data_IF_217768161072
#
_entry.id   IF_217768161072
#
_cell.length_a   1.000
_cell.length_b   1.000
_cell.length_c   1.000
_cell.angle_alpha   90.00
_cell.angle_beta   90.00
_cell.angle_gamma   90.00
#
_symmetry.space_group_name_H-M   'P 1'
#
loop_
_entity.id
_entity.type
_entity.pdbx_description
1 polymer ?
#
# COMPACT_ATOMS: atom_id res chain seq x y z
N UNK A 1 22.19 -47.30 -30.73
CA UNK A 1 23.42 -46.98 -30.11
C UNK A 1 22.68 -45.04 -30.24
N UNK A 2 21.37 -44.45 -29.69
CA UNK A 2 20.86 -43.28 -29.62
C UNK A 2 21.34 -42.91 -28.88
N UNK A 3 22.09 -41.68 -27.84
CA UNK A 3 22.06 -41.22 -26.74
C UNK A 3 22.26 -39.34 -26.94
N UNK A 4 21.15 -39.20 -26.14
CA UNK A 4 21.25 -37.72 -25.25
C UNK A 4 21.16 -36.72 -26.14
N UNK A 5 20.27 -36.03 -26.39
CA UNK A 5 19.65 -34.30 -26.65
C UNK A 5 18.48 -33.99 -25.63
N UNK A 6 18.39 -34.60 -24.63
CA UNK A 6 17.31 -34.16 -23.71
C UNK A 6 18.02 -32.76 -22.66
N UNK A 7 18.79 -32.57 -22.52
CA UNK A 7 19.38 -31.43 -22.07
C UNK A 7 19.40 -29.54 -22.04
N UNK A 8 18.71 -29.60 -23.52
CA UNK A 8 18.73 -27.87 -23.89
C UNK A 8 17.12 -27.27 -24.15
N UNK A 9 16.39 -28.50 -23.46
CA UNK A 9 14.69 -27.87 -23.29
C UNK A 9 13.87 -27.33 -22.48
N UNK A 10 15.05 -27.16 -21.53
CA UNK A 10 14.04 -27.16 -19.96
C UNK A 10 14.98 -25.43 -19.60
N UNK A 11 15.92 -25.09 -19.64
CA UNK A 11 15.96 -23.42 -19.41
C UNK A 11 15.17 -22.04 -20.31
N UNK A 12 14.31 -22.82 -21.18
CA UNK A 12 13.55 -21.56 -21.85
C UNK A 12 12.16 -21.57 -21.66
N UNK A 13 11.46 -21.83 -20.35
CA UNK A 13 10.63 -21.29 -19.84
C UNK A 13 10.36 -20.98 -18.25
N UNK A 14 11.87 -20.84 -17.84
CA UNK A 14 12.29 -20.13 -16.48
C UNK A 14 11.60 -18.88 -16.00
N UNK A 15 10.09 -19.47 -15.39
CA UNK A 15 9.50 -18.41 -14.54
C UNK A 15 10.24 -17.85 -13.45
N UNK A 16 11.38 -18.45 -13.57
CA UNK A 16 12.27 -18.52 -11.86
C UNK A 16 13.54 -17.87 -12.06
N UNK A 17 13.99 -17.87 -13.29
CA UNK A 17 15.37 -17.45 -13.78
C UNK A 17 16.33 -16.20 -13.04
N UNK A 18 17.12 -16.09 -12.81
CA UNK A 18 17.72 -15.03 -12.20
C UNK A 18 18.13 -14.06 -13.81
N UNK A 19 18.23 -14.89 -14.87
CA UNK A 19 18.44 -14.31 -15.94
C UNK A 19 17.80 -14.48 -17.31
N UNK A 20 17.27 -13.35 -17.72
CA UNK A 20 16.12 -13.53 -18.83
C UNK A 20 16.70 -12.23 -19.84
N UNK A 21 16.18 -12.86 -21.05
CA UNK A 21 16.38 -12.08 -22.40
C UNK A 21 15.14 -12.11 -23.44
N UNK A 22 14.84 -11.23 -23.70
CA UNK A 22 14.13 -10.65 -24.46
C UNK A 22 14.55 -9.69 -26.07
N UNK A 23 14.36 -10.23 -27.14
CA UNK A 23 14.44 -9.46 -28.36
C UNK A 23 13.51 -8.70 -29.15
N UNK A 24 12.82 -7.60 -29.22
CA UNK A 24 11.81 -7.31 -29.97
C UNK A 24 12.07 -6.50 -31.23
N UNK A 25 11.23 -7.04 -32.45
CA UNK A 25 11.40 -6.45 -34.28
C UNK A 25 10.98 -5.46 -34.05
N UNK A 26 10.85 -4.64 -35.11
CA UNK A 26 9.97 -3.33 -35.31
C UNK A 26 8.82 -3.76 -35.61
N UNK A 27 8.11 -5.07 -35.62
CA UNK A 27 6.83 -5.16 -36.32
C UNK A 27 6.23 -5.88 -34.31
N UNK A 28 6.93 -5.76 -33.71
CA UNK A 28 6.38 -6.33 -32.05
C UNK A 28 6.54 -8.19 -31.47
N UNK A 29 6.96 -8.22 -32.82
CA UNK A 29 7.62 -10.03 -32.58
C UNK A 29 8.34 -10.44 -31.52
N UNK A 30 8.64 -10.75 -30.22
CA UNK A 30 9.41 -10.97 -29.55
C UNK A 30 9.92 -12.33 -29.35
N UNK A 31 11.13 -12.61 -29.58
CA UNK A 31 12.18 -14.31 -29.25
C UNK A 31 12.92 -14.18 -27.78
N UNK A 32 12.89 -15.09 -27.03
CA UNK A 32 13.23 -14.97 -25.67
C UNK A 32 14.76 -15.53 -26.78
N UNK A 33 15.86 -15.04 -25.83
CA UNK A 33 17.60 -15.47 -25.91
C UNK A 33 18.14 -16.25 -24.47
N UNK A 34 18.70 -17.12 -24.84
CA UNK A 34 19.10 -17.83 -24.19
C UNK A 34 20.08 -17.03 -23.90
N UNK A 35 21.24 -17.47 -22.11
CA UNK A 35 21.97 -16.73 -21.39
C UNK A 35 23.54 -16.91 -22.46
N UNK A 36 23.51 -18.34 -23.24
CA UNK A 36 24.87 -18.32 -23.98
C UNK A 36 25.28 -17.07 -25.68
N UNK A 37 23.69 -16.72 -25.75
CA UNK A 37 24.13 -15.74 -26.97
C UNK A 37 23.91 -14.57 -26.38
N UNK A 38 24.19 -14.21 -25.22
CA UNK A 38 24.36 -12.12 -24.77
C UNK A 38 25.39 -11.67 -25.79
N UNK A 39 26.71 -12.42 -26.17
CA UNK A 39 27.55 -11.67 -26.69
C UNK A 39 27.22 -11.90 -28.26
N UNK A 40 26.53 -12.76 -28.73
CA UNK A 40 26.29 -12.65 -30.17
C UNK A 40 24.41 -11.67 -30.36
N UNK A 41 24.08 -11.37 -29.19
CA UNK A 41 22.64 -10.53 -29.26
C UNK A 41 23.40 -8.77 -29.52
N UNK A 42 23.92 -8.66 -30.67
CA UNK A 42 24.13 -7.42 -31.24
C UNK A 42 22.15 -6.68 -31.71
N UNK A 43 21.98 -5.90 -31.03
CA UNK A 43 20.45 -5.45 -31.86
C UNK A 43 20.53 -5.15 -33.50
N UNK A 44 20.24 -5.71 -34.12
CA UNK A 44 20.00 -5.12 -35.42
C UNK A 44 18.87 -3.79 -35.26
N UNK A 45 19.24 -2.69 -36.26
CA UNK A 45 18.83 -1.88 -36.56
C UNK A 45 17.26 -2.32 -36.65
N UNK A 46 16.33 -0.99 -35.76
CA UNK A 46 15.16 -1.44 -35.72
C UNK A 46 14.95 -2.53 -34.43
N UNK A 47 15.84 -3.02 -33.88
CA UNK A 47 15.32 -4.06 -32.70
C UNK A 47 15.68 -3.77 -31.20
N UNK A 48 14.37 -3.92 -30.38
CA UNK A 48 15.21 -3.71 -28.84
C UNK A 48 15.54 -4.56 -28.62
N UNK A 49 16.45 -4.56 -27.43
CA UNK A 49 16.65 -6.02 -26.72
C UNK A 49 16.81 -5.68 -24.86
N UNK A 50 16.07 -5.96 -24.67
CA UNK A 50 15.63 -6.27 -23.06
C UNK A 50 16.35 -7.49 -22.08
N UNK A 51 16.81 -7.05 -20.84
CA UNK A 51 17.83 -8.09 -20.32
C UNK A 51 17.10 -7.88 -18.33
N UNK A 52 16.60 -8.89 -18.03
CA UNK A 52 16.01 -8.68 -16.92
C UNK A 52 16.97 -9.55 -16.05
N UNK A 53 17.55 -8.84 -14.74
CA UNK A 53 18.48 -9.65 -13.83
C UNK A 53 17.67 -9.81 -12.63
N UNK A 54 17.29 -10.78 -11.94
CA UNK A 54 16.70 -10.92 -10.38
C UNK A 54 17.43 -11.64 -9.54
N UNK A 55 18.48 -10.66 -8.75
CA UNK A 55 19.59 -11.04 -7.93
C UNK A 55 20.73 -11.87 -8.67
N UNK A 56 21.36 -11.31 -9.32
CA UNK A 56 22.27 -11.67 -10.23
C UNK A 56 23.95 -11.31 -8.98
N UNK A 57 24.51 -12.10 -9.51
CA UNK A 57 25.92 -12.42 -9.03
C UNK A 57 26.42 -11.16 -9.65
N UNK A 58 27.80 -10.67 -9.23
CA UNK A 58 28.45 -9.79 -9.64
C UNK A 58 29.54 -10.37 -10.92
N UNK A 59 29.77 -11.68 -10.39
CA UNK A 59 29.68 -12.21 -12.12
C UNK A 59 29.08 -12.08 -13.73
N UNK A 60 27.90 -12.08 -13.18
CA UNK A 60 26.46 -11.96 -14.06
C UNK A 60 26.41 -10.63 -14.63
N UNK A 61 26.54 -9.84 -13.52
CA UNK A 61 26.58 -8.23 -13.53
C UNK A 61 27.68 -7.73 -14.51
N UNK A 62 28.89 -8.21 -14.23
CA UNK A 62 30.31 -8.10 -15.02
C UNK A 62 30.30 -8.29 -16.63
N UNK A 63 29.58 -9.88 -17.05
CA UNK A 63 29.23 -10.28 -17.85
C UNK A 63 28.58 -9.70 -18.91
N UNK A 64 27.25 -8.61 -18.53
CA UNK A 64 26.01 -8.28 -19.13
C UNK A 64 26.91 -6.85 -19.12
N UNK A 65 27.12 -6.12 -18.19
CA UNK A 65 28.25 -4.89 -18.41
C UNK A 65 29.56 -4.87 -19.52
N UNK A 66 30.40 -5.89 -19.89
CA UNK A 66 31.00 -5.87 -20.87
C UNK A 66 30.54 -6.15 -22.25
N UNK A 67 29.57 -7.21 -21.68
CA UNK A 67 29.09 -7.70 -23.47
C UNK A 67 28.42 -6.53 -24.42
N UNK A 68 27.45 -5.34 -23.08
CA UNK A 68 26.58 -4.66 -23.63
C UNK A 68 27.24 -3.17 -23.67
N UNK A 69 28.41 -2.82 -23.42
CA UNK A 69 29.07 -2.01 -23.04
C UNK A 69 28.30 -0.57 -22.90
N UNK A 70 27.97 -1.18 -21.18
CA UNK A 70 26.71 -0.54 -20.21
C UNK A 70 27.81 0.99 -19.62
N UNK A 71 27.43 1.98 -19.35
CA UNK A 71 27.97 3.15 -19.33
C UNK A 71 28.63 2.95 -17.76
N UNK A 72 30.59 3.40 -17.23
CA UNK A 72 30.54 2.57 -16.13
C UNK A 72 29.90 3.37 -14.85
N UNK A 73 29.11 4.47 -15.42
CA UNK A 73 28.90 5.50 -14.31
C UNK A 73 27.75 4.88 -13.93
N UNK A 74 27.01 3.98 -14.81
CA UNK A 74 25.15 3.33 -14.06
C UNK A 74 25.36 2.42 -13.28
N UNK A 75 26.78 2.06 -13.02
CA UNK A 75 27.41 0.78 -11.96
C UNK A 75 27.20 1.04 -10.64
N UNK A 76 27.81 2.32 -9.85
CA UNK A 76 27.00 2.39 -8.80
C UNK A 76 25.61 2.71 -7.95
N UNK A 77 24.82 2.75 -9.31
CA UNK A 77 23.79 3.43 -9.17
C UNK A 77 22.91 1.34 -8.62
N UNK A 78 23.40 0.28 -8.72
CA UNK A 78 23.10 -1.35 -8.58
C UNK A 78 23.41 -1.07 -6.85
N UNK A 79 24.49 -0.31 -6.07
CA UNK A 79 24.84 -0.57 -4.88
C UNK A 79 24.40 0.22 -3.89
N UNK A 80 23.76 1.51 -4.70
CA UNK A 80 23.56 2.98 -4.25
C UNK A 80 22.20 3.08 -2.66
N UNK A 81 21.98 1.71 -2.46
CA UNK A 81 20.56 2.01 -1.58
C UNK A 81 19.21 2.51 -1.97
N UNK A 82 18.57 3.05 -1.35
CA UNK A 82 17.14 2.62 -1.50
C UNK A 82 16.38 4.10 -2.10
N UNK A 83 17.30 5.66 -2.39
CA UNK A 83 16.91 6.41 -3.02
C UNK A 83 16.25 6.48 -4.26
N UNK A 84 15.51 6.66 -4.88
CA UNK A 84 15.26 7.03 -6.51
C UNK A 84 16.12 8.53 -7.29
N UNK A 85 17.19 7.88 -8.28
CA UNK A 85 17.63 8.57 -8.87
C UNK A 85 17.64 8.37 -10.25
N UNK A 86 18.19 9.49 -11.05
CA UNK A 86 18.26 8.83 -12.79
C UNK A 86 19.54 10.14 -12.89
N UNK A 87 19.90 9.52 -13.62
CA UNK A 87 21.50 9.62 -14.62
C UNK A 87 21.42 9.65 -16.31
N UNK A 88 22.29 10.44 -16.53
CA UNK A 88 22.38 10.21 -18.39
C UNK A 88 23.81 10.69 -18.20
N UNK A 89 24.11 10.01 -20.10
CA UNK A 89 25.11 10.52 -20.54
C UNK A 89 24.93 10.41 -22.30
N UNK A 90 25.65 10.82 -22.84
CA UNK A 90 25.24 11.03 -24.36
C UNK A 90 24.55 9.71 -25.13
N UNK A 91 24.97 8.71 -24.46
CA UNK A 91 24.11 7.45 -25.69
C UNK A 91 23.18 6.67 -24.58
N UNK A 92 23.50 6.63 -23.43
CA UNK A 92 22.68 5.85 -22.04
C UNK A 92 22.00 6.90 -21.37
N UNK A 93 21.36 6.79 -20.72
CA UNK A 93 20.31 7.06 -19.50
C UNK A 93 20.32 5.66 -18.30
N UNK A 94 20.06 6.28 -17.17
CA UNK A 94 19.53 4.66 -16.27
C UNK A 94 18.79 5.56 -15.28
N UNK A 95 17.75 4.98 -14.44
CA UNK A 95 17.06 5.00 -13.24
C UNK A 95 16.75 4.23 -12.56
N UNK A 96 17.37 4.72 -11.18
CA UNK A 96 17.23 4.03 -10.03
C UNK A 96 15.67 4.23 -9.32
N UNK A 97 14.55 3.31 -9.24
CA UNK A 97 13.45 3.54 -8.79
C UNK A 97 12.59 2.39 -7.52
N UNK A 98 11.78 2.58 -6.84
CA UNK A 98 11.63 1.69 -5.82
C UNK A 98 10.08 1.25 -6.06
N UNK A 99 9.81 -0.34 -6.16
CA UNK A 99 8.76 -0.44 -6.72
C UNK A 99 7.96 -0.39 -5.09
N UNK A 100 6.44 -0.31 -4.96
CA UNK A 100 5.94 -0.96 -3.85
C UNK A 100 5.61 -2.14 -3.92
N UNK A 101 6.20 -3.45 -3.01
CA UNK A 101 6.00 -4.92 -3.11
C UNK A 101 5.35 -5.23 -2.38
N UNK A 102 4.64 -6.27 -2.70
CA UNK A 102 3.44 -7.19 -1.25
C UNK A 102 4.16 -7.58 -0.42
N UNK A 103 4.70 -6.55 0.84
CA UNK A 103 4.91 -7.34 1.95
C UNK A 103 3.55 -8.34 2.78
N UNK A 104 4.11 -8.80 3.97
CA UNK A 104 3.16 -9.44 4.86
C UNK A 104 1.47 -8.33 4.95
N UNK A 105 1.03 -8.82 5.59
CA UNK A 105 -0.15 -7.94 5.50
C UNK A 105 0.06 -6.87 6.51
N UNK A 106 1.42 -6.88 7.35
CA UNK A 106 1.33 -5.86 8.11
C UNK A 106 2.37 -4.57 7.83
N UNK A 107 2.95 -5.03 6.60
CA UNK A 107 4.76 -4.17 6.36
C UNK A 107 4.61 -4.22 4.23
N UNK A 108 4.02 -2.91 4.10
CA UNK A 108 4.68 -2.86 2.60
C UNK A 108 6.72 -2.77 2.83
N UNK A 109 6.88 -3.38 1.31
CA UNK A 109 8.16 -3.23 1.15
C UNK A 109 8.53 -2.83 0.10
N UNK A 110 9.51 -2.08 -0.25
CA UNK A 110 10.36 -1.30 -1.53
C UNK A 110 10.97 -2.21 -2.12
N UNK A 111 11.17 -2.81 -2.78
CA UNK A 111 11.85 -3.15 -4.18
C UNK A 111 12.69 -2.56 -5.19
N UNK A 112 13.83 -2.21 -5.17
CA UNK A 112 14.92 -1.70 -5.81
C UNK A 112 14.88 -2.24 -6.81
N UNK A 113 14.34 -0.99 -8.07
CA UNK A 113 14.40 -1.87 -9.56
C UNK A 113 15.88 -0.62 -10.20
N UNK A 114 16.32 -0.82 -10.71
CA UNK A 114 17.59 0.03 -11.80
C UNK A 114 17.20 -0.70 -13.10
N UNK A 115 17.03 0.39 -13.83
CA UNK A 115 17.02 0.51 -15.35
C UNK A 115 18.24 0.99 -16.22
N UNK A 116 18.58 0.90 -16.93
CA UNK A 116 19.94 0.98 -17.86
C UNK A 116 19.56 0.97 -19.43
N UNK A 117 19.30 2.19 -19.91
CA UNK A 117 19.18 2.16 -21.01
C UNK A 117 19.81 2.80 -22.21
N UNK A 118 19.99 2.46 -23.47
CA UNK A 118 20.72 2.71 -24.46
C UNK A 118 19.53 3.34 -25.69
N UNK A 119 19.77 3.35 -27.33
CA UNK A 119 19.27 3.58 -27.85
C UNK A 119 17.98 2.00 -28.47
N UNK A 120 18.86 1.40 -28.48
CA UNK A 120 18.29 -0.35 -28.61
C UNK A 120 18.75 -1.52 -27.91
N UNK A 121 18.46 -0.56 -26.06
CA UNK A 121 18.61 -1.88 -25.51
C UNK A 121 18.09 -1.76 -24.01
N UNK A 122 17.48 -2.31 -23.43
CA UNK A 122 17.51 -1.91 -21.88
C UNK A 122 17.68 -3.03 -21.03
N UNK A 123 18.00 -2.67 -19.80
CA UNK A 123 18.44 -4.15 -18.93
C UNK A 123 17.96 -3.29 -17.42
N UNK A 124 17.56 -4.14 -17.12
CA UNK A 124 16.47 -4.42 -15.80
C UNK A 124 17.04 -5.05 -14.61
N UNK A 125 17.97 -4.35 -13.65
CA UNK A 125 18.63 -5.31 -11.99
C UNK A 125 17.12 -4.96 -11.10
N UNK A 126 17.06 -6.09 -10.33
CA UNK A 126 16.71 -6.06 -9.40
C UNK A 126 16.66 -7.30 -8.18
N UNK A 127 16.62 -6.84 -6.67
CA UNK A 127 16.93 -8.18 -5.87
C UNK A 127 16.18 -8.64 -5.81
N UNK A 128 15.30 -8.41 -5.78
CA UNK A 128 13.74 -9.03 -5.33
C UNK A 128 13.07 -9.41 -6.28
N UNK A 129 11.97 -10.60 -6.35
CA UNK A 129 10.59 -10.43 -7.54
C UNK A 129 9.92 -9.26 -7.42
N UNK A 130 9.71 -8.75 -8.62
CA UNK A 130 8.56 -7.46 -8.97
C UNK A 130 7.58 -8.33 -10.08
N UNK A 131 6.46 -8.27 -9.48
CA UNK A 131 5.32 -9.42 -10.52
C UNK A 131 5.04 -8.64 -11.51
N UNK A 132 4.99 -7.14 -11.89
CA UNK A 132 4.38 -7.45 -13.21
C UNK A 132 5.40 -7.03 -14.06
N UNK A 133 6.89 -7.20 -13.70
CA UNK A 133 8.23 -7.53 -14.77
C UNK A 133 8.15 -8.84 -15.13
N UNK A 134 7.26 -9.58 -14.07
CA UNK A 134 7.17 -11.40 -14.51
C UNK A 134 6.22 -11.30 -15.62
N UNK A 135 4.96 -10.70 -15.24
CA UNK A 135 3.58 -10.49 -15.88
C UNK A 135 4.55 -10.15 -18.05
N UNK A 136 5.24 -9.29 -17.88
CA UNK A 136 5.70 -8.74 -18.83
C UNK A 136 6.93 -9.68 -19.51
N UNK A 137 7.50 -10.39 -18.77
CA UNK A 137 8.22 -11.64 -19.25
C UNK A 137 7.33 -12.48 -20.23
N UNK A 138 6.43 -13.12 -19.49
CA UNK A 138 5.27 -13.86 -19.91
C UNK A 138 4.62 -13.28 -20.77
N UNK A 139 3.60 -11.99 -20.95
CA UNK A 139 2.88 -11.44 -22.00
C UNK A 139 3.74 -11.46 -23.22
N UNK A 140 3.31 -11.64 -24.31
CA UNK A 140 4.14 -10.94 -25.42
C UNK A 140 3.23 -9.54 -25.59
N UNK A 141 4.29 -8.52 -24.69
CA UNK A 141 4.00 -6.91 -24.70
C UNK A 141 3.58 -6.02 -25.99
N UNK A 142 2.45 -7.01 -26.67
CA UNK A 142 2.42 -6.03 -27.87
C UNK A 142 3.30 -5.35 -28.39
N UNK A 143 2.42 -3.50 -28.77
CA UNK A 143 3.41 -2.39 -29.04
C UNK A 143 4.93 -2.05 -28.00
N UNK A 144 5.00 -2.55 -27.03
CA UNK A 144 6.08 -2.25 -26.27
C UNK A 144 7.49 -2.37 -26.65
N UNK A 145 8.09 -2.91 -27.57
CA UNK A 145 9.12 -2.99 -27.82
C UNK A 145 9.17 -2.06 -29.14
N UNK A 146 8.23 -2.07 -29.88
CA UNK A 146 8.25 -1.21 -31.60
C UNK A 146 8.92 0.39 -31.15
N UNK A 147 8.71 1.17 -29.86
CA UNK A 147 8.67 2.66 -29.61
C UNK A 147 9.74 2.72 -29.54
N UNK A 148 10.63 2.11 -29.46
CA UNK A 148 12.35 2.24 -28.52
C UNK A 148 12.47 2.31 -27.47
N UNK A 149 13.41 1.95 -26.67
CA UNK A 149 13.88 2.34 -25.35
C UNK A 149 13.36 2.93 -24.19
N UNK A 150 13.51 4.50 -24.68
CA UNK A 150 12.72 5.39 -23.76
C UNK A 150 11.17 4.81 -23.54
N UNK A 151 10.52 4.60 -24.52
CA UNK A 151 9.09 4.23 -24.39
C UNK A 151 9.28 2.91 -23.59
N UNK A 152 9.71 2.14 -24.00
CA UNK A 152 10.12 0.49 -23.01
C UNK A 152 10.18 1.24 -21.43
N UNK A 153 11.11 1.90 -20.92
CA UNK A 153 11.49 2.28 -19.67
C UNK A 153 10.29 2.88 -19.12
N UNK A 154 9.30 4.15 -20.22
CA UNK A 154 8.78 4.59 -19.46
C UNK A 154 7.15 3.52 -19.21
N UNK A 155 7.62 2.52 -20.24
CA UNK A 155 6.24 1.60 -19.64
C UNK A 155 6.53 0.43 -17.97
N UNK A 156 7.95 0.54 -18.57
CA UNK A 156 8.41 -0.31 -17.16
C UNK A 156 7.96 0.73 -15.25
N UNK A 157 8.24 2.18 -15.82
CA UNK A 157 8.15 3.02 -14.68
C UNK A 157 6.37 3.76 -14.71
N UNK A 158 5.72 3.48 -15.57
CA UNK A 158 4.54 3.43 -15.47
C UNK A 158 3.43 1.91 -14.81
N UNK A 159 3.97 0.95 -15.04
CA UNK A 159 3.60 -0.26 -14.45
C UNK A 159 4.27 0.22 -13.11
N UNK A 160 5.24 0.41 -12.48
CA UNK A 160 5.90 0.81 -11.29
C UNK A 160 4.54 1.44 -10.59
N UNK A 161 4.14 2.58 -11.07
CA UNK A 161 3.16 3.76 -10.37
C UNK A 161 1.71 2.71 -10.20
N UNK A 162 1.90 2.10 -11.10
CA UNK A 162 0.79 1.06 -11.41
C UNK A 162 0.22 0.00 -9.90
N UNK A 163 1.77 -0.49 -9.21
CA UNK A 163 1.96 -1.00 -7.94
C UNK A 163 1.83 0.08 -7.02
N UNK A 164 2.10 1.03 -7.28
CA UNK A 164 1.30 2.41 -5.81
C UNK A 164 0.14 2.67 -6.16
N UNK A 165 -0.26 2.90 -7.20
CA UNK A 165 -2.12 2.67 -7.09
C UNK A 165 -2.77 1.77 -6.30
N UNK A 166 -2.58 0.25 -6.91
CA UNK A 166 -2.90 -1.22 -6.13
C UNK A 166 -2.70 -0.89 -4.64
N UNK A 167 -1.63 -0.94 -4.18
CA UNK A 167 -1.27 -0.39 -2.86
C UNK A 167 -2.35 0.46 -2.09
N UNK A 168 -2.84 1.57 -2.89
CA UNK A 168 -3.40 2.33 -2.38
C UNK A 168 -4.65 2.05 -2.16
N UNK A 169 -5.45 1.53 -3.53
CA UNK A 169 -6.78 0.72 -3.32
C UNK A 169 -6.80 0.07 -2.15
N UNK A 170 -5.99 -1.07 -2.19
CA UNK A 170 -6.18 -2.18 -1.29
C UNK A 170 -6.32 -1.11 0.39
N UNK A 171 -5.59 0.06 0.57
CA UNK A 171 -5.13 0.73 1.57
C UNK A 171 -6.90 1.71 2.15
N UNK A 172 -7.24 1.90 0.95
CA UNK A 172 -8.67 2.73 1.32
C UNK A 172 -9.94 1.76 1.50
N UNK A 173 -9.60 0.45 0.93
CA UNK A 173 -10.67 -0.64 1.14
C UNK A 173 -10.41 -1.09 2.83
N UNK A 174 -9.16 -1.28 3.66
CA UNK A 174 -8.78 -0.98 4.77
C UNK A 174 -9.55 -0.16 5.56
N UNK A 175 -9.23 0.82 5.40
CA UNK A 175 -9.67 2.08 5.94
C UNK A 175 -11.20 1.67 6.41
N UNK A 176 -12.42 1.70 4.87
CA UNK A 176 -13.66 1.49 5.08
C UNK A 176 -13.92 0.57 5.58
N UNK A 177 -13.48 -0.91 5.74
CA UNK A 177 -13.85 -2.06 6.59
C UNK A 177 -13.47 -1.70 8.39
N UNK A 178 -12.38 -0.64 8.60
CA UNK A 178 -12.12 -0.52 9.91
C UNK A 178 -13.31 0.99 10.65
N UNK A 179 -13.97 1.98 9.24
CA UNK A 179 -14.95 2.64 9.53
C UNK A 179 -16.27 2.14 10.38
N UNK A 180 -16.28 0.81 9.33
CA UNK A 180 -17.63 0.15 9.41
C UNK A 180 -17.59 -0.66 10.98
N UNK A 181 -16.59 -1.14 11.17
CA UNK A 181 -15.95 -1.23 12.37
C UNK A 181 -16.12 -1.08 13.60
N UNK A 182 -15.78 0.74 13.77
CA UNK A 182 -16.01 1.57 14.52
C UNK A 182 -17.10 2.05 15.10
N UNK A 183 -18.29 2.10 13.75
CA UNK A 183 -19.58 2.75 14.16
C UNK A 183 -20.41 1.37 14.50
N UNK A 184 -20.02 0.20 14.45
CA UNK A 184 -20.64 -0.82 15.08
C UNK A 184 -20.21 -1.97 16.45
N UNK A 185 -20.27 -2.42 16.93
CA UNK A 185 -19.72 -3.22 18.27
C UNK A 185 -18.82 -3.65 18.45
N UNK A 186 -17.68 -3.99 17.48
CA UNK A 186 -16.42 -4.19 17.23
C UNK A 186 -15.24 -3.20 17.79
N UNK A 187 -15.49 -2.54 18.10
CA UNK A 187 -14.01 -1.22 18.35
C UNK A 187 -12.71 -1.54 19.27
N UNK A 188 -13.13 -2.65 19.61
CA UNK A 188 -11.70 -3.64 20.83
C UNK A 188 -10.20 -2.87 20.16
N UNK A 189 -10.54 -3.66 18.43
CA UNK A 189 -8.95 -3.52 18.34
C UNK A 189 -9.06 -2.10 16.85
N UNK A 190 -9.64 -1.27 17.33
CA UNK A 190 -9.50 -0.61 16.08
C UNK A 190 -8.42 0.54 16.00
N UNK A 191 -7.90 0.62 17.37
CA UNK A 191 -7.11 1.73 17.38
C UNK A 191 -5.83 1.47 16.70
N UNK A 192 -5.51 0.04 17.37
CA UNK A 192 -4.39 -0.26 16.55
C UNK A 192 -4.53 -0.66 15.36
N UNK A 193 -5.49 -0.95 14.69
CA UNK A 193 -5.59 -1.32 13.09
C UNK A 193 -5.34 -0.01 12.76
N UNK A 194 -5.76 0.94 13.11
CA UNK A 194 -5.76 2.55 13.11
C UNK A 194 -4.36 3.08 12.87
N UNK A 195 -3.28 2.85 14.05
CA UNK A 195 -2.10 2.87 14.25
C UNK A 195 -1.30 1.94 12.87
N UNK A 196 -1.35 0.86 12.81
CA UNK A 196 -1.06 0.09 11.11
C UNK A 196 -1.30 1.21 9.93
N UNK A 197 -2.63 1.61 9.68
CA UNK A 197 -2.85 1.73 8.52
C UNK A 197 -1.86 3.22 8.31
N UNK A 198 -1.83 3.81 9.65
CA UNK A 198 -1.26 5.44 9.82
C UNK A 198 0.28 5.06 9.34
N UNK A 199 0.70 4.01 10.10
CA UNK A 199 2.23 3.77 9.54
C UNK A 199 2.39 3.27 8.51
N UNK A 200 1.37 2.62 7.78
CA UNK A 200 1.45 2.01 6.16
C UNK A 200 1.87 3.16 5.35
N UNK A 201 0.45 3.64 5.32
CA UNK A 201 0.60 5.34 4.26
C UNK A 201 1.70 6.32 4.66
N UNK A 202 2.06 6.50 5.85
CA UNK A 202 3.36 6.99 6.17
C UNK A 202 4.52 6.53 5.37
N UNK A 203 4.28 5.11 5.49
CA UNK A 203 5.64 4.24 4.26
C UNK A 203 5.77 4.54 3.26
N UNK A 204 4.46 4.30 2.64
CA UNK A 204 4.14 4.33 1.17
C UNK A 204 4.75 5.38 0.62
N UNK A 205 4.15 6.88 1.46
CA UNK A 205 4.64 8.48 1.21
C UNK A 205 6.39 8.46 1.01
N UNK A 206 6.71 7.76 2.11
CA UNK A 206 8.40 8.06 2.04
C UNK A 206 9.18 6.90 0.86
N UNK A 207 8.18 5.98 0.60
CA UNK A 207 8.83 5.31 -0.64
C UNK A 207 8.75 6.06 -1.85
N UNK A 208 6.99 6.43 -2.08
CA UNK A 208 7.31 7.31 -3.51
C UNK A 208 7.60 8.63 -3.72
N UNK A 209 7.79 9.86 -2.71
CA UNK A 209 7.89 10.78 -2.87
C UNK A 209 9.02 11.39 -3.24
N UNK A 210 10.63 10.46 -2.86
CA UNK A 210 11.79 10.79 -3.71
C UNK A 210 11.95 10.51 -4.95
N UNK A 211 11.17 10.25 -5.83
CA UNK A 211 11.02 9.47 -6.88
C UNK A 211 10.19 10.92 -7.53
N UNK A 212 10.08 12.20 -7.60
CA UNK A 212 9.26 13.86 -7.43
C UNK A 212 11.05 14.13 -8.63
N UNK A 213 12.68 13.64 -8.19
CA UNK A 213 13.42 14.33 -8.87
C UNK A 213 13.56 13.48 -9.95
N UNK A 214 13.43 11.98 -10.13
CA UNK A 214 13.22 11.38 -11.39
C UNK A 214 12.23 11.50 -12.42
N UNK A 215 11.27 11.60 -11.87
CA UNK A 215 10.17 11.77 -12.99
C UNK A 215 10.43 13.85 -13.09
N UNK A 216 10.60 14.35 -12.37
CA UNK A 216 10.57 15.78 -13.31
C UNK A 216 11.80 16.47 -13.36
N UNK A 217 13.02 15.20 -13.55
CA UNK A 217 14.35 15.28 -14.26
C UNK A 217 13.78 15.03 -15.77
N UNK A 218 12.85 13.69 -15.86
CA UNK A 218 12.95 13.01 -16.94
C UNK A 218 11.87 13.43 -17.89
N UNK A 219 11.08 14.47 -17.24
CA UNK A 219 9.86 15.27 -18.19
C UNK A 219 10.22 16.67 -18.39
N UNK A 220 11.78 16.49 -18.49
CA UNK A 220 12.43 17.96 -18.95
C UNK A 220 12.64 17.37 -20.24
N UNK A 221 12.16 19.21 -21.05
CA UNK A 221 12.68 18.63 -22.93
C UNK A 221 14.69 18.70 -22.98
N UNK A 222 15.31 18.78 -22.41
CA UNK A 222 16.43 18.65 -22.17
C UNK A 222 17.13 17.04 -21.76
N UNK A 223 16.23 16.71 -21.37
CA UNK A 223 16.51 15.17 -21.04
C UNK A 223 16.72 13.92 -21.83
N UNK A 224 16.80 14.11 -23.59
CA UNK A 224 17.13 13.41 -24.13
C UNK A 224 16.63 14.29 -25.33
N UNK A 225 17.07 15.75 -25.76
CA UNK A 225 16.84 16.28 -26.84
C UNK A 225 16.92 15.55 -28.37
N UNK A 226 17.60 14.44 -28.53
CA UNK A 226 17.86 13.86 -29.92
C UNK A 226 16.98 12.92 -30.04
N UNK A 227 16.22 12.39 -29.24
CA UNK A 227 15.31 11.56 -29.46
C UNK A 227 13.80 11.51 -29.99
N UNK A 228 13.64 12.60 -29.92
CA UNK A 228 11.91 12.85 -31.09
C UNK A 228 11.03 13.00 -30.01
N UNK A 229 9.82 13.66 -30.03
CA UNK A 229 8.36 14.50 -29.76
C UNK A 229 8.01 12.99 -28.76
N UNK A 230 8.01 12.25 -29.42
CA UNK A 230 7.38 10.65 -28.57
C UNK A 230 7.90 10.71 -27.22
N UNK A 231 9.05 10.23 -26.69
CA UNK A 231 9.23 10.33 -25.80
C UNK A 231 9.25 11.02 -24.62
N UNK A 232 9.03 12.82 -25.07
CA UNK A 232 8.79 13.54 -23.93
C UNK A 232 7.46 13.19 -24.02
N UNK A 233 6.36 13.35 -24.47
CA UNK A 233 5.19 12.77 -24.01
C UNK A 233 5.14 11.65 -23.13
N UNK A 234 5.69 10.70 -23.29
CA UNK A 234 5.98 9.65 -22.62
C UNK A 234 6.03 10.01 -20.86
N UNK A 235 7.24 10.68 -21.01
CA UNK A 235 7.67 11.37 -19.76
C UNK A 235 7.31 12.05 -18.92
N UNK A 236 6.48 12.99 -20.02
CA UNK A 236 5.53 14.19 -19.40
C UNK A 236 4.32 13.82 -18.58
N UNK A 237 3.96 12.25 -19.22
CA UNK A 237 2.81 11.95 -18.97
C UNK A 237 2.85 10.71 -17.61
N UNK A 238 4.13 10.44 -17.52
CA UNK A 238 4.06 9.86 -16.00
C UNK A 238 4.71 11.09 -14.85
N UNK A 239 5.33 11.86 -15.49
CA UNK A 239 5.54 12.85 -14.35
C UNK A 239 4.03 13.55 -13.61
N UNK A 240 2.81 13.61 -14.70
CA UNK A 240 1.22 13.88 -14.33
C UNK A 240 0.85 12.61 -13.46
N UNK A 241 1.25 11.29 -13.67
CA UNK A 241 0.59 10.39 -13.10
C UNK A 241 1.70 9.69 -11.74
N UNK A 242 2.48 10.71 -11.48
CA UNK A 242 3.20 10.47 -10.41
C UNK A 242 2.64 11.37 -9.43
N UNK A 243 2.57 12.69 -9.99
CA UNK A 243 1.79 13.85 -9.07
C UNK A 243 0.33 13.28 -8.76
N UNK A 244 -0.29 12.48 -9.75
CA UNK A 244 -1.65 11.56 -8.87
C UNK A 244 -1.16 11.07 -8.22
N UNK A 245 -0.85 10.04 -8.50
CA UNK A 245 -0.31 8.88 -7.29
C UNK A 245 0.34 9.58 -5.73
N UNK A 246 1.04 10.50 -6.13
CA UNK A 246 1.45 11.12 -4.58
C UNK A 246 0.13 11.94 -3.82
N UNK A 247 -0.68 12.38 -4.64
CA UNK A 247 -1.72 13.08 -3.71
C UNK A 247 -2.74 11.83 -3.50
N UNK A 248 -2.79 10.85 -4.19
CA UNK A 248 -3.94 10.10 -3.43
C UNK A 248 -3.49 9.27 -2.22
N UNK A 249 -1.69 9.39 -2.62
CA UNK A 249 -0.91 8.91 -0.79
C UNK A 249 -1.40 9.69 -0.10
N UNK A 250 -1.08 10.86 -0.23
CA UNK A 250 -1.56 12.53 0.93
C UNK A 250 -3.09 12.47 1.15
N UNK A 251 -4.18 12.08 0.37
CA UNK A 251 -5.62 11.92 0.79
C UNK A 251 -5.51 10.41 1.63
N UNK A 252 -5.43 9.44 1.06
CA UNK A 252 -5.35 8.15 2.03
C UNK A 252 -4.74 8.15 3.33
N UNK A 253 -3.80 9.16 3.64
CA UNK A 253 -3.28 9.25 4.98
C UNK A 253 -4.40 10.30 6.21
N UNK A 254 -4.84 10.97 5.03
CA UNK A 254 -5.98 11.81 5.33
C UNK A 254 -7.10 11.39 5.77
N UNK A 255 -7.56 10.34 5.02
CA UNK A 255 -8.46 9.46 5.34
C UNK A 255 -8.33 8.70 6.94
N UNK A 256 -7.38 8.54 6.99
CA UNK A 256 -6.99 7.46 8.15
C UNK A 256 -6.94 8.91 9.80
N UNK A 257 -6.55 10.05 8.90
CA UNK A 257 -7.11 10.50 10.83
C UNK A 257 -8.34 11.52 10.51
N UNK A 258 -9.11 11.26 9.95
CA UNK A 258 -10.77 11.48 9.68
C UNK A 258 -11.07 10.14 10.20
N UNK A 259 -10.39 8.97 10.20
CA UNK A 259 -11.06 7.56 11.41
C UNK A 259 -10.85 8.16 12.38
N UNK A 260 -9.48 8.12 12.63
CA UNK A 260 -9.45 8.66 14.10
C UNK A 260 -10.25 9.27 14.62
N UNK A 261 -10.63 10.46 14.24
CA UNK A 261 -11.58 11.55 14.44
C UNK A 261 -13.11 10.80 14.65
N UNK A 262 -13.65 10.23 13.67
CA UNK A 262 -14.65 9.02 13.69
C UNK A 262 -14.44 8.22 15.08
N UNK A 263 -13.04 7.93 15.25
CA UNK A 263 -13.03 7.18 17.04
C UNK A 263 -13.28 7.52 18.03
N UNK A 264 -12.70 8.74 17.89
CA UNK A 264 -12.63 9.74 18.91
C UNK A 264 -14.56 9.81 19.50
N UNK A 265 -15.24 10.19 18.64
CA UNK A 265 -16.38 11.17 18.52
C UNK A 265 -17.25 9.81 19.58
N UNK A 266 -17.29 8.13 18.26
CA UNK A 266 -17.69 7.13 19.00
C UNK A 266 -17.50 6.93 20.24
N UNK A 267 -16.43 6.76 20.50
CA UNK A 267 -15.83 6.67 21.92
C UNK A 267 -16.76 7.93 23.17
N UNK A 268 -16.78 8.97 22.64
CA UNK A 268 -17.09 9.82 23.30
C UNK A 268 -18.79 9.60 23.45
N UNK A 269 -19.30 9.16 22.45
CA UNK A 269 -20.92 9.18 22.61
C UNK A 269 -21.01 8.11 23.15
N UNK A 270 -20.26 6.97 23.03
CA UNK A 270 -20.27 5.36 24.17
C UNK A 270 -20.14 5.80 25.93
N UNK A 271 -19.23 6.63 25.94
CA UNK A 271 -18.87 7.34 27.41
C UNK A 271 -19.91 7.56 27.93
N UNK A 272 -20.61 8.82 27.01
CA UNK A 272 -21.61 9.55 27.63
C UNK A 272 -22.90 8.25 27.77
N UNK A 273 -23.62 7.66 26.89
CA UNK A 273 -24.51 6.82 27.29
C UNK A 273 -24.11 6.04 28.28
N UNK A 274 -22.86 5.33 28.96
CA UNK A 274 -22.33 4.77 30.32
C UNK A 274 -22.63 5.70 31.37
N UNK A 275 -22.16 6.75 31.31
CA UNK A 275 -22.21 7.81 31.71
C UNK A 275 -24.08 8.24 32.56
N UNK A 276 -24.54 8.42 31.49
CA UNK A 276 -26.24 8.75 31.75
C UNK A 276 -26.58 7.71 32.17
N UNK A 277 -26.16 6.25 32.71
CA UNK A 277 -26.91 5.19 32.82
C UNK A 277 -26.38 4.77 34.19
N UNK A 278 -25.28 5.24 34.14
CA UNK A 278 -25.11 5.45 35.57
C UNK A 278 -25.47 6.49 37.00
N UNK A 279 -25.55 7.90 36.29
CA UNK A 279 -26.16 8.69 36.78
C UNK A 279 -27.54 8.44 37.11
N UNK A 280 -28.28 8.01 36.10
CA UNK A 280 -29.85 7.31 36.42
C UNK A 280 -29.92 6.33 37.45
N UNK A 281 -28.92 5.32 37.45
CA UNK A 281 -28.56 4.20 38.90
C UNK A 281 -28.15 5.20 39.82
N UNK A 282 -27.93 5.89 39.91
CA UNK A 282 -27.28 6.76 41.14
C UNK A 282 -28.45 7.36 41.69
N UNK A 283 -28.76 8.16 41.12
CA UNK A 283 -29.85 9.26 41.42
C UNK A 283 -31.42 8.41 41.99
N UNK A 284 -31.73 7.12 41.12
CA UNK A 284 -32.36 6.11 41.59
C UNK A 284 -32.19 5.93 43.13
N UNK A 285 -31.01 4.92 43.09
CA UNK A 285 -30.42 4.67 44.47
C UNK A 285 -30.46 5.23 45.49
N UNK A 286 -29.64 6.58 45.29
CA UNK A 286 -29.83 7.22 46.11
C UNK A 286 -30.81 8.11 46.91
N UNK A 287 -32.11 8.31 46.16
CA UNK A 287 -33.27 8.44 46.68
C UNK A 287 -34.13 7.65 47.25
N UNK A 288 -34.04 6.53 46.65
CA UNK A 288 -34.57 4.85 47.78
C UNK A 288 -33.94 4.98 49.10
N UNK A 289 -32.32 5.19 49.22
CA UNK A 289 -31.73 5.24 50.34
C UNK A 289 -31.73 5.96 51.16
N UNK A 290 -32.20 7.41 50.65
CA UNK A 290 -32.77 8.63 51.48
C UNK A 290 -34.15 8.34 52.22
N UNK A 291 -35.14 7.59 51.51
CA UNK A 291 -36.23 7.18 52.11
C UNK A 291 -36.02 6.07 53.13
N UNK A 292 -35.43 4.80 52.48
CA UNK A 292 -34.85 3.96 53.96
C UNK A 292 -34.68 4.70 54.87
N UNK A 293 -33.56 5.29 54.71
CA UNK A 293 -32.79 6.04 55.64
C UNK A 293 -33.13 7.16 56.83
N UNK A 294 -34.46 7.64 55.93
CA UNK A 294 -35.51 8.69 57.06
C UNK A 294 -36.49 7.59 57.72
N UNK A 295 -36.80 6.01 57.21
CA UNK A 295 -37.87 5.57 57.65
C UNK A 295 -36.93 4.16 58.48
N UNK A 296 -35.83 4.50 58.67
CA UNK A 296 -34.83 3.85 59.96
C UNK A 296 -34.77 4.99 61.31
N UNK A 297 -35.01 6.25 60.73
CA UNK A 297 -35.09 7.34 61.98
C UNK A 297 -35.99 6.75 63.48
N UNK A 298 -36.15 6.77 64.57
CA UNK A 298 -36.91 6.76 65.35
C UNK A 298 -37.53 7.80 65.88
N UNK A 299 -38.77 7.81 64.84
CA UNK A 299 -39.37 9.30 64.88
C UNK A 299 -41.10 8.03 65.13
N UNK A 300 -41.63 9.01 66.05
CA UNK A 300 -43.06 8.83 66.52
C UNK A 300 -44.40 8.60 65.62
N UNK A 301 -44.36 8.07 64.36
CA UNK A 301 -45.40 8.45 63.14
C UNK A 301 -46.10 7.02 63.65
N UNK A 302 -47.80 7.76 62.91
CA UNK A 302 -48.31 6.75 63.50
C UNK A 302 -48.19 5.45 61.79
N UNK A 303 -47.26 5.83 60.99
CA UNK A 303 -46.59 4.43 60.11
C UNK A 303 -46.17 3.33 60.92
N UNK A 304 -45.35 3.98 61.95
CA UNK A 304 -44.89 2.56 62.81
C UNK A 304 -45.78 1.59 63.53
N UNK A 305 -46.89 2.53 63.89
CA UNK A 305 -48.02 1.61 64.81
C UNK A 305 -48.63 0.37 63.96
N UNK A 306 -48.39 0.81 62.55
CA UNK A 306 -49.23 -0.33 61.70
C UNK A 306 -48.80 -1.67 61.30
N UNK A 307 -47.49 -1.60 62.32
CA UNK A 307 -47.27 -3.46 62.26
C UNK A 307 -46.53 -3.74 60.48
N UNK A 308 -46.95 -5.00 60.93
CA UNK A 308 -46.26 -5.28 59.38
C UNK A 308 -46.85 -5.23 57.93
N UNK A 309 -48.19 -4.66 58.56
CA UNK A 309 -48.87 -3.97 56.82
C UNK A 309 -48.14 -2.67 56.77
N UNK A 310 -47.59 -1.78 57.60
CA UNK A 310 -47.17 -0.99 57.14
C UNK A 310 -45.23 -1.06 56.83
N UNK A 311 -44.82 -2.13 56.95
CA UNK A 311 -43.52 -2.46 56.47
C UNK A 311 -43.70 -2.74 54.95
N UNK A 312 -44.37 -3.87 54.91
CA UNK A 312 -45.11 -4.86 53.34
C UNK A 312 -45.32 -3.69 52.51
N UNK A 313 -46.35 -2.45 52.77
CA UNK A 313 -46.43 -1.09 52.02
C UNK A 313 -45.14 -0.21 51.85
N UNK A 314 -44.29 -0.03 52.56
CA UNK A 314 -42.64 0.66 52.65
C UNK A 314 -42.26 -0.36 51.47
N UNK A 315 -41.93 -1.47 51.06
CA UNK A 315 -41.40 -2.46 50.49
C UNK A 315 -41.82 -2.59 49.14
N UNK A 316 -43.55 -2.30 49.36
CA UNK A 316 -44.66 -2.12 47.85
C UNK A 316 -43.94 -0.67 47.74
N UNK A 317 -43.77 0.40 48.19
CA UNK A 317 -43.79 1.53 47.40
C UNK A 317 -42.11 1.61 46.54
N UNK A 318 -41.20 1.80 47.35
CA UNK A 318 -39.74 1.11 46.93
C UNK A 318 -39.95 0.72 46.07
N UNK A 319 -40.87 -0.61 45.68
CA UNK A 319 -40.53 -1.91 44.15
C UNK A 319 -41.24 -1.09 43.56
N UNK A 320 -42.45 -0.28 43.44
CA UNK A 320 -42.76 0.67 42.53
C UNK A 320 -42.55 1.36 42.22
N UNK A 321 -41.75 2.04 42.82
CA UNK A 321 -40.82 3.53 42.78
C UNK A 321 -39.65 2.61 41.71
N UNK A 322 -39.00 1.88 41.76
CA UNK A 322 -38.26 1.47 40.83
C UNK A 322 -38.26 0.70 39.54
N UNK A 323 -39.27 0.42 39.76
CA UNK A 323 -40.39 -0.08 38.52
C UNK A 323 -40.51 0.94 37.79
N UNK A 324 -41.25 1.79 38.11
CA UNK A 324 -41.76 3.83 37.59
C UNK A 324 -40.55 4.20 37.13
N UNK A 325 -39.16 4.14 37.76
CA UNK A 325 -38.22 4.80 37.41
C UNK A 325 -37.42 3.69 35.98
N UNK A 326 -37.44 2.40 35.97
CA UNK A 326 -37.00 1.38 35.30
C UNK A 326 -37.40 1.87 33.87
N UNK A 327 -39.38 2.05 33.96
CA UNK A 327 -40.30 2.26 33.23
C UNK A 327 -39.98 3.44 31.69
N UNK A 328 -39.53 4.64 32.57
CA UNK A 328 -39.49 5.97 32.53
C UNK A 328 -37.96 5.75 31.84
N UNK A 329 -37.14 5.30 32.33
CA UNK A 329 -35.84 5.40 31.42
C UNK A 329 -35.92 4.29 30.42
N UNK A 330 -36.74 3.80 30.05
CA UNK A 330 -37.01 2.33 28.60
C UNK A 330 -37.86 3.33 27.92
N UNK A 331 -38.59 4.30 28.77
CA UNK A 331 -39.98 5.45 27.58
C UNK A 331 -38.92 6.19 27.29
N UNK A 332 -37.99 6.97 27.66
CA UNK A 332 -36.95 7.79 27.35
C UNK A 332 -35.27 7.22 26.43
N UNK A 333 -35.69 6.07 26.17
CA UNK A 333 -34.66 5.64 25.38
C UNK A 333 -33.11 5.52 25.90
N UNK A 334 -33.37 5.59 27.44
CA UNK A 334 -31.87 5.77 27.90
C UNK A 334 -31.24 4.65 28.21
N UNK A 335 -31.88 3.07 28.21
CA UNK A 335 -31.22 1.79 27.55
C UNK A 335 -31.85 1.37 26.63
#
# INVERSE_FOLDING_TARGET
MEAGNDGAAEDATGTGAAFFCRLFDARGQSQVVSRCALGACQPARDTLAWVDLCDPSDADIDAVWAAWQLPPAARPFLDGGTVPEVGQSEAFFWVRAVVAGGGDKDRINGVVLVCVAGADRVVTFRREQVAFLQDMRVQQPGRVGVLGAESFVATVLDRLLGSYFKAIDEHELAIERLEVSILGKGACDALKELQRLRRWASRLRRMLAPHRVVFGAMSRPDFRPDEGREADRHFTALDMRFERALDMVENARDQVLGSFELFSNQTALRTNEAMRVLTFVTVVTGLMATIVGALGMNFGAGLFDSGDAGFYGVIAGLLAMALGAFALGRHQHWF
#
